data_IF_840361934580
#
_entry.id   IF_840361934580
#
_cell.length_a   1.000
_cell.length_b   1.000
_cell.length_c   1.000
_cell.angle_alpha   90.00
_cell.angle_beta   90.00
_cell.angle_gamma   90.00
#
_symmetry.space_group_name_H-M   'P 1'
#
loop_
_entity.id
_entity.type
_entity.pdbx_description
1 polymer ?
#
# COMPACT_ATOMS: atom_id res chain seq x y z
N UNK A 1 28.44 -9.68 7.02
CA UNK A 1 28.15 -9.68 8.16
C UNK A 1 26.37 -9.41 6.97
N UNK A 2 26.55 -8.37 6.00
CA UNK A 2 25.19 -7.86 5.75
C UNK A 2 24.27 -8.93 4.52
N UNK A 3 25.15 -10.22 4.22
CA UNK A 3 24.58 -11.04 3.15
C UNK A 3 24.14 -12.25 3.99
N UNK A 4 24.62 -12.28 5.30
CA UNK A 4 23.99 -13.72 5.98
C UNK A 4 22.50 -12.81 6.82
N UNK A 5 22.38 -11.47 7.22
CA UNK A 5 20.95 -10.90 7.44
C UNK A 5 20.11 -11.03 6.45
N UNK A 6 20.57 -11.04 4.97
CA UNK A 6 19.96 -11.26 3.97
C UNK A 6 19.03 -12.62 3.42
N UNK A 7 19.98 -13.81 3.91
CA UNK A 7 19.38 -15.13 4.04
C UNK A 7 18.92 -15.47 4.88
N UNK A 8 19.01 -15.03 6.28
CA UNK A 8 17.98 -14.92 7.39
C UNK A 8 16.53 -14.59 7.09
N UNK A 9 16.81 -13.08 6.80
CA UNK A 9 15.62 -12.65 6.40
C UNK A 9 14.50 -13.50 5.41
N UNK A 10 14.91 -14.14 4.29
CA UNK A 10 14.68 -15.02 3.44
C UNK A 10 13.97 -16.37 3.92
N UNK A 11 15.02 -16.84 4.52
CA UNK A 11 14.25 -18.01 5.67
C UNK A 11 12.99 -18.02 6.57
N UNK A 12 12.91 -16.30 7.06
CA UNK A 12 11.78 -16.26 7.38
C UNK A 12 10.52 -15.83 6.86
N UNK A 13 10.59 -15.65 5.80
CA UNK A 13 9.51 -15.19 4.86
C UNK A 13 9.36 -16.87 4.65
N UNK A 14 9.78 -17.19 4.07
CA UNK A 14 9.50 -18.76 3.20
C UNK A 14 9.12 -19.13 4.57
N UNK A 15 9.45 -19.40 5.83
CA UNK A 15 8.60 -20.06 7.28
C UNK A 15 7.36 -19.55 7.32
N UNK A 16 7.00 -18.37 7.38
CA UNK A 16 5.76 -17.49 7.57
C UNK A 16 4.70 -18.12 6.67
N UNK A 17 5.09 -18.14 5.26
CA UNK A 17 4.38 -18.27 3.68
C UNK A 17 4.16 -19.84 3.89
N UNK A 18 5.14 -20.83 4.32
CA UNK A 18 4.51 -22.18 4.62
C UNK A 18 4.00 -22.21 5.78
N UNK A 19 3.96 -21.44 7.02
CA UNK A 19 2.84 -21.95 7.79
C UNK A 19 1.74 -21.62 7.45
N UNK A 20 1.13 -20.24 6.85
CA UNK A 20 -0.20 -19.52 6.11
C UNK A 20 -0.46 -20.29 5.25
N UNK A 21 0.21 -21.53 4.35
CA UNK A 21 0.02 -22.00 3.60
C UNK A 21 -0.70 -23.70 3.58
N UNK A 22 0.67 -24.43 4.69
CA UNK A 22 0.72 -25.00 5.02
C UNK A 22 -0.45 -25.61 6.23
N UNK A 23 -0.86 -24.64 7.37
CA UNK A 23 -2.01 -24.56 8.17
C UNK A 23 -2.94 -24.50 7.83
N UNK A 24 -2.89 -24.11 6.72
CA UNK A 24 -4.58 -24.58 6.00
C UNK A 24 -5.08 -26.13 5.76
N UNK A 25 -4.54 -26.79 6.06
CA UNK A 25 -4.61 -28.09 5.43
C UNK A 25 -5.92 -29.09 6.45
N UNK A 26 -6.09 -28.07 7.54
CA UNK A 26 -6.59 -29.09 8.66
C UNK A 26 -8.29 -28.26 9.13
N UNK A 27 -8.56 -27.26 7.88
CA UNK A 27 -10.05 -26.52 8.23
C UNK A 27 -10.44 -25.93 6.72
N UNK A 28 -11.07 -27.83 5.89
CA UNK A 28 -11.71 -27.51 4.99
C UNK A 28 -13.14 -26.63 5.76
N UNK A 29 -12.81 -25.84 5.67
CA UNK A 29 -14.66 -24.39 5.23
C UNK A 29 -14.77 -24.51 3.87
N UNK A 30 -15.33 -25.24 3.30
CA UNK A 30 -15.93 -24.66 1.91
C UNK A 30 -16.79 -23.62 2.01
N UNK A 31 -15.90 -22.64 0.87
CA UNK A 31 -16.44 -21.78 -0.01
C UNK A 31 -16.75 -21.94 -0.87
N UNK A 32 -18.11 -22.97 -1.11
CA UNK A 32 -18.42 -23.28 -2.44
C UNK A 32 -19.95 -22.34 -2.20
N UNK A 33 -19.58 -20.90 -2.44
CA UNK A 33 -20.97 -20.23 -2.96
C UNK A 33 -21.40 -20.42 -4.19
N UNK A 34 -22.13 -21.28 -4.41
CA UNK A 34 -22.60 -21.55 -5.79
C UNK A 34 -23.20 -20.10 -6.91
N UNK A 35 -22.29 -19.50 -7.41
CA UNK A 35 -23.25 -18.79 -8.90
C UNK A 35 -23.78 -19.53 -9.66
N UNK A 36 -25.21 -19.65 -8.89
CA UNK A 36 -26.04 -20.60 -9.84
C UNK A 36 -26.93 -19.09 -10.92
N UNK A 37 -25.92 -19.52 -11.70
CA UNK A 37 -26.83 -18.84 -13.25
C UNK A 37 -27.91 -19.29 -13.61
N UNK A 38 -28.96 -18.54 -13.76
CA UNK A 38 -30.51 -19.35 -14.32
C UNK A 38 -30.41 -18.49 -16.11
N UNK A 39 -30.41 -19.80 -16.97
CA UNK A 39 -30.65 -19.07 -18.19
C UNK A 39 -32.24 -18.91 -18.64
N UNK A 40 -32.76 -17.59 -18.50
CA UNK A 40 -33.64 -17.71 -19.56
C UNK A 40 -34.28 -16.55 -20.50
N UNK A 41 -35.40 -16.65 -21.42
CA UNK A 41 -34.78 -15.93 -22.01
C UNK A 41 -36.47 -15.18 -22.66
N UNK A 42 -36.48 -14.07 -23.25
CA UNK A 42 -37.63 -13.72 -23.87
C UNK A 42 -38.66 -13.11 -23.15
N UNK A 43 -39.00 -11.53 -23.38
CA UNK A 43 -40.01 -10.40 -23.01
C UNK A 43 -41.25 -11.02 -23.57
N UNK A 44 -42.45 -11.19 -23.75
CA UNK A 44 -43.25 -9.45 -23.52
C UNK A 44 -44.03 -9.40 -22.54
N UNK A 45 -44.55 -8.16 -21.80
CA UNK A 45 -45.59 -7.49 -21.36
C UNK A 45 -46.83 -8.07 -20.05
N UNK A 46 -47.29 -6.98 -19.34
CA UNK A 46 -48.54 -7.08 -18.95
C UNK A 46 -48.43 -7.38 -17.41
N UNK A 47 -48.68 -6.08 -16.69
CA UNK A 47 -50.09 -6.05 -15.64
C UNK A 47 -50.15 -6.62 -14.41
N UNK A 48 -50.05 -5.88 -13.33
CA UNK A 48 -50.65 -5.89 -12.28
C UNK A 48 -50.82 -6.72 -10.83
N UNK A 49 -50.92 -6.20 -9.92
CA UNK A 49 -51.24 -6.39 -8.59
C UNK A 49 -50.62 -6.98 -7.62
N UNK A 50 -49.92 -6.48 -6.49
CA UNK A 50 -49.60 -7.21 -4.84
C UNK A 50 -51.06 -7.91 -4.30
N UNK A 51 -51.32 -8.73 -3.52
CA UNK A 51 -50.39 -8.14 -1.77
C UNK A 51 -50.00 -9.26 -0.99
N UNK A 52 -48.70 -8.66 0.11
CA UNK A 52 -48.79 -8.92 1.53
C UNK A 52 -48.38 -10.70 1.42
N UNK A 53 -47.53 -10.55 2.55
CA UNK A 53 -46.82 -11.42 3.09
C UNK A 53 -46.04 -11.43 4.67
N UNK A 54 -46.66 -11.69 5.91
CA UNK A 54 -46.11 -11.64 7.25
C UNK A 54 -44.67 -11.84 6.99
N UNK A 55 -44.15 -11.28 7.79
CA UNK A 55 -42.39 -11.03 8.24
C UNK A 55 -42.34 -11.08 9.23
N UNK A 56 -42.04 -12.26 10.20
CA UNK A 56 -41.65 -12.74 11.58
C UNK A 56 -40.56 -12.57 11.75
N UNK A 57 -39.81 -11.64 12.97
CA UNK A 57 -38.96 -11.26 13.42
C UNK A 57 -38.06 -12.47 14.02
N UNK A 58 -36.99 -12.74 12.87
CA UNK A 58 -35.93 -13.74 13.23
C UNK A 58 -35.22 -12.75 14.43
N UNK A 59 -35.04 -13.37 15.28
CA UNK A 59 -33.83 -13.17 16.57
C UNK A 59 -32.99 -13.51 16.41
N UNK A 60 -32.46 -13.23 15.81
CA UNK A 60 -30.73 -13.13 15.28
C UNK A 60 -29.94 -13.15 16.54
N UNK A 61 -30.19 -13.82 17.54
CA UNK A 61 -28.81 -14.02 18.92
C UNK A 61 -27.80 -15.07 17.68
N UNK A 62 -26.96 -14.25 17.37
CA UNK A 62 -25.68 -14.54 16.77
C UNK A 62 -24.35 -14.05 17.19
N UNK A 63 -24.19 -13.40 18.16
CA UNK A 63 -23.12 -12.27 19.17
C UNK A 63 -22.58 -12.83 20.13
N UNK A 64 -22.85 -14.39 20.29
CA UNK A 64 -21.86 -15.19 21.40
C UNK A 64 -20.29 -15.69 20.69
N UNK A 65 -20.21 -15.47 19.91
CA UNK A 65 -18.73 -16.63 19.32
C UNK A 65 -17.68 -15.86 18.98
N UNK A 66 -17.91 -14.29 18.97
CA UNK A 66 -16.78 -13.52 18.55
C UNK A 66 -15.90 -12.82 19.51
N UNK A 67 -15.75 -13.21 20.75
CA UNK A 67 -15.24 -12.30 22.30
C UNK A 67 -13.32 -13.40 21.97
N UNK A 68 -13.49 -14.36 22.20
CA UNK A 68 -12.29 -14.77 22.02
C UNK A 68 -11.07 -14.70 20.76
N UNK A 69 -11.93 -14.72 19.53
CA UNK A 69 -10.91 -14.75 18.02
C UNK A 69 -10.23 -13.10 17.90
N UNK A 70 -11.06 -12.15 18.85
CA UNK A 70 -10.51 -10.73 18.52
C UNK A 70 -9.82 -10.59 19.48
N UNK A 71 -9.30 -11.05 20.94
CA UNK A 71 -8.28 -10.90 21.50
C UNK A 71 -6.81 -10.83 21.06
N UNK A 72 -6.72 -11.71 20.00
CA UNK A 72 -5.73 -12.57 19.18
C UNK A 72 -5.77 -10.50 18.68
N UNK A 73 -6.40 -10.95 17.81
CA UNK A 73 -5.99 -9.27 16.62
C UNK A 73 -6.02 -8.00 17.65
N UNK A 74 -6.88 -7.97 18.64
CA UNK A 74 -6.39 -6.73 19.55
C UNK A 74 -4.65 -6.54 20.04
N UNK A 75 -3.98 -8.06 20.29
CA UNK A 75 -2.98 -7.66 21.05
C UNK A 75 -2.03 -7.51 19.88
N UNK A 76 -2.13 -8.52 18.25
CA UNK A 76 -1.34 -7.69 17.30
C UNK A 76 -1.27 -6.52 16.86
N UNK A 77 -3.04 -5.81 16.88
CA UNK A 77 -2.86 -4.74 16.64
C UNK A 77 -1.72 -3.56 17.72
N UNK A 78 -1.66 -4.00 18.79
CA UNK A 78 -1.43 -3.29 19.68
C UNK A 78 0.21 -3.21 19.77
N UNK A 79 0.43 -4.85 19.74
CA UNK A 79 2.46 -5.14 19.69
C UNK A 79 2.72 -3.71 17.89
N UNK A 80 1.91 -3.59 16.89
CA UNK A 80 1.61 -3.00 15.86
C UNK A 80 2.19 -1.67 16.18
N UNK A 81 1.40 -0.82 17.04
CA UNK A 81 1.52 0.00 17.91
C UNK A 81 2.65 0.67 18.17
N UNK A 82 3.12 -0.38 19.29
CA UNK A 82 4.58 -0.51 20.10
C UNK A 82 5.38 -0.09 18.96
N UNK A 83 5.21 -1.04 18.03
CA UNK A 83 6.47 -1.10 17.38
C UNK A 83 6.71 0.21 16.58
N UNK A 84 5.89 0.99 16.02
CA UNK A 84 5.47 2.02 15.14
C UNK A 84 6.11 3.22 16.14
N UNK A 85 5.46 3.31 17.79
CA UNK A 85 5.97 4.40 18.68
C UNK A 85 7.33 3.56 18.65
N UNK A 86 8.15 3.33 18.75
CA UNK A 86 9.44 2.74 18.88
C UNK A 86 10.15 3.43 17.76
N UNK A 87 9.53 2.85 16.79
CA UNK A 87 10.55 3.44 15.44
C UNK A 87 10.38 4.76 15.43
N UNK A 88 9.28 5.92 15.81
CA UNK A 88 9.30 7.32 15.82
C UNK A 88 10.14 7.91 16.79
N UNK A 89 10.21 7.25 17.81
CA UNK A 89 11.50 7.77 18.91
C UNK A 89 12.71 7.91 18.23
N UNK A 90 13.26 6.63 17.53
CA UNK A 90 14.28 6.50 16.83
C UNK A 90 14.84 7.33 16.16
N UNK A 91 13.69 7.92 14.87
CA UNK A 91 13.73 8.98 13.96
C UNK A 91 13.57 10.69 14.85
N UNK A 92 13.19 10.83 15.75
CA UNK A 92 13.53 11.81 16.55
C UNK A 92 14.67 12.14 16.90
N UNK A 93 15.20 10.91 17.48
CA UNK A 93 16.55 10.73 17.99
C UNK A 93 17.63 10.94 17.22
N UNK A 94 17.29 11.32 15.65
CA UNK A 94 18.19 12.11 14.72
C UNK A 94 18.20 13.68 14.78
N UNK A 95 18.78 14.19 15.93
CA UNK A 95 18.33 15.53 15.75
C UNK A 95 19.98 16.20 15.72
N UNK A 96 20.35 16.62 14.36
CA UNK A 96 21.52 17.26 14.08
C UNK A 96 22.33 18.26 15.12
N UNK A 97 22.21 17.81 16.32
CA UNK A 97 22.99 18.52 17.44
C UNK A 97 24.50 18.32 17.39
N UNK A 98 25.18 18.03 16.81
CA UNK A 98 26.45 18.25 16.33
C UNK A 98 26.92 18.86 15.32
N UNK A 99 26.81 20.11 15.26
CA UNK A 99 27.16 21.26 14.28
C UNK A 99 28.13 21.62 15.24
N UNK A 100 29.18 22.10 15.20
CA UNK A 100 30.33 23.23 16.17
C UNK A 100 29.92 24.63 15.87
N UNK A 101 29.70 25.43 16.65
CA UNK A 101 29.48 26.55 16.42
C UNK A 101 30.96 27.76 15.88
N UNK A 102 30.79 27.42 14.47
CA UNK A 102 31.95 28.59 13.89
C UNK A 102 31.47 29.60 13.64
N UNK A 103 31.39 30.62 14.59
CA UNK A 103 31.36 32.37 14.43
C UNK A 103 30.62 33.22 13.33
N UNK A 104 29.74 34.09 13.96
CA UNK A 104 29.38 35.43 13.67
C UNK A 104 29.53 35.66 12.04
N UNK A 105 28.67 36.00 11.25
CA UNK A 105 28.34 37.68 10.81
C UNK A 105 27.15 36.86 10.50
N UNK A 106 26.56 38.71 10.86
CA UNK A 106 25.10 38.80 9.89
C UNK A 106 24.97 39.98 9.15
N UNK A 107 23.84 40.27 8.75
CA UNK A 107 23.00 39.64 7.19
C UNK A 107 23.41 41.01 6.05
N UNK A 108 23.46 40.03 4.94
CA UNK A 108 23.66 41.15 3.39
C UNK A 108 22.85 40.32 2.68
N UNK A 109 21.55 41.36 2.15
CA UNK A 109 21.00 41.09 1.23
C UNK A 109 21.33 41.07 0.05
N UNK A 110 21.68 39.73 -0.62
CA UNK A 110 22.02 40.12 -2.30
C UNK A 110 20.89 38.60 -2.82
N UNK A 111 20.30 39.47 -2.96
CA UNK A 111 19.26 38.87 -4.18
C UNK A 111 20.07 38.78 -6.04
N UNK A 112 20.65 37.81 -5.54
CA UNK A 112 21.33 37.54 -7.19
C UNK A 112 21.10 36.03 -6.74
N UNK A 113 20.00 35.96 -7.87
CA UNK A 113 20.27 34.87 -9.08
C UNK A 113 21.09 33.25 -9.04
N UNK A 114 20.98 32.55 -8.33
CA UNK A 114 21.13 31.81 -7.77
C UNK A 114 21.13 30.57 -8.69
N UNK A 115 21.73 30.57 -9.85
CA UNK A 115 21.64 29.39 -10.55
C UNK A 115 21.66 28.47 -10.18
N UNK A 116 21.08 27.38 -10.07
CA UNK A 116 21.27 26.26 -9.71
C UNK A 116 22.61 25.66 -9.74
N UNK A 117 23.39 24.75 -8.61
CA UNK A 117 24.41 24.65 -9.19
C UNK A 117 24.32 23.09 -9.48
N UNK A 118 24.40 22.74 -10.89
CA UNK A 118 24.24 21.53 -11.18
C UNK A 118 25.43 20.49 -10.98
N UNK A 119 25.19 20.03 -9.41
CA UNK A 119 26.55 18.38 -9.09
C UNK A 119 26.63 18.04 -10.50
N UNK A 120 27.85 17.69 -11.25
CA UNK A 120 27.76 16.59 -12.05
C UNK A 120 26.96 15.37 -11.96
N UNK A 121 25.91 14.96 -12.31
CA UNK A 121 25.43 14.05 -12.62
C UNK A 121 26.27 12.93 -12.22
N UNK A 122 25.77 12.29 -11.20
CA UNK A 122 26.82 10.83 -11.25
C UNK A 122 26.10 9.89 -12.30
N UNK A 123 26.72 8.70 -12.72
CA UNK A 123 26.26 7.45 -13.63
C UNK A 123 25.60 7.02 -12.68
N UNK A 124 25.90 6.98 -11.50
CA UNK A 124 24.64 5.99 -10.67
C UNK A 124 23.47 6.49 -10.24
N UNK A 125 23.21 8.09 -10.68
CA UNK A 125 21.47 8.40 -10.52
C UNK A 125 20.75 8.72 -11.76
N UNK A 126 21.79 7.96 -12.93
CA UNK A 126 20.90 7.83 -14.28
C UNK A 126 20.52 6.33 -14.18
N UNK A 127 20.72 5.29 -13.46
CA UNK A 127 21.16 3.91 -13.40
C UNK A 127 19.48 3.94 -12.01
N UNK A 128 19.92 4.89 -11.09
CA UNK A 128 18.67 5.20 -10.23
C UNK A 128 17.21 5.38 -10.62
N UNK A 129 17.49 6.23 -11.59
CA UNK A 129 16.68 6.79 -12.40
C UNK A 129 15.96 6.33 -13.14
N UNK A 130 16.61 5.70 -14.47
CA UNK A 130 15.59 4.71 -14.82
C UNK A 130 15.26 3.03 -14.34
N UNK A 131 15.88 3.04 -13.21
CA UNK A 131 15.14 1.93 -12.58
C UNK A 131 13.97 2.71 -11.40
N UNK A 132 13.95 3.52 -11.33
CA UNK A 132 13.04 4.45 -10.64
C UNK A 132 11.85 4.99 -11.59
N UNK A 133 11.76 5.14 -13.07
CA UNK A 133 10.97 5.15 -14.07
C UNK A 133 10.18 3.99 -14.33
N UNK A 134 10.50 2.54 -14.73
CA UNK A 134 10.63 1.51 -14.82
C UNK A 134 9.36 1.04 -13.27
N UNK A 135 10.07 1.50 -11.94
CA UNK A 135 9.37 1.08 -11.30
C UNK A 135 8.13 2.00 -11.39
N UNK A 136 7.80 3.29 -11.76
CA UNK A 136 6.50 3.92 -11.33
C UNK A 136 5.79 3.39 -12.59
N UNK A 137 6.30 3.26 -13.66
CA UNK A 137 5.31 2.35 -15.03
C UNK A 137 4.50 1.34 -14.57
N UNK A 138 5.74 0.06 -13.98
CA UNK A 138 5.03 -0.84 -12.71
C UNK A 138 3.60 -0.56 -11.76
N UNK A 139 3.82 -0.22 -11.17
CA UNK A 139 2.63 1.16 -10.39
C UNK A 139 1.88 0.86 -10.99
N UNK A 140 1.99 2.12 -12.37
CA UNK A 140 0.82 2.25 -12.91
C UNK A 140 -0.01 1.13 -13.45
N UNK A 141 0.83 0.32 -13.76
CA UNK A 141 0.38 -0.71 -14.32
C UNK A 141 -0.38 -1.58 -13.72
N UNK A 142 -0.27 -1.46 -11.97
CA UNK A 142 -0.83 -2.54 -10.81
C UNK A 142 -2.28 -1.60 -10.84
N UNK A 143 -2.32 -0.29 -10.91
CA UNK A 143 -3.68 0.57 -10.84
C UNK A 143 -4.06 0.23 -11.54
N UNK A 144 -3.59 -0.09 -12.68
CA UNK A 144 -4.83 -0.25 -13.80
C UNK A 144 -5.52 -1.75 -13.56
N UNK A 145 -4.42 -2.59 -13.43
CA UNK A 145 -5.02 -3.90 -13.32
C UNK A 145 -6.05 -4.19 -12.00
N UNK A 146 -6.25 -3.10 -11.28
CA UNK A 146 -6.99 -3.68 -10.22
C UNK A 146 -8.30 -3.33 -10.52
N UNK A 147 -8.87 -2.30 -11.71
CA UNK A 147 -10.06 -1.71 -12.01
C UNK A 147 -10.30 -1.11 -10.72
N UNK A 148 -9.76 -0.60 -10.32
CA UNK A 148 -10.36 0.77 -9.54
C UNK A 148 -9.46 2.01 -10.02
N UNK A 149 -8.89 2.19 -10.60
CA UNK A 149 -8.56 3.81 -11.26
C UNK A 149 -9.08 3.56 -13.45
N UNK A 150 -9.59 4.63 -13.93
CA UNK A 150 -9.48 4.60 -14.77
C UNK A 150 -8.67 5.66 -15.74
N UNK A 151 -8.35 5.15 -16.82
CA UNK A 151 -7.31 6.18 -17.57
C UNK A 151 -7.42 7.53 -17.76
N UNK A 152 -8.67 7.73 -16.82
CA UNK A 152 -8.63 9.43 -16.59
C UNK A 152 -8.57 10.18 -15.40
N UNK A 153 -8.33 8.84 -14.47
CA UNK A 153 -8.12 9.30 -12.42
C UNK A 153 -6.87 10.06 -12.60
N UNK A 154 -7.56 11.36 -11.57
CA UNK A 154 -6.36 12.15 -11.10
C UNK A 154 -5.24 11.48 -10.99
N UNK A 155 -5.28 10.41 -10.13
CA UNK A 155 -4.27 9.81 -9.79
C UNK A 155 -3.16 8.95 -11.02
N UNK A 156 -3.73 8.50 -11.68
CA UNK A 156 -3.17 8.32 -12.94
C UNK A 156 -1.99 9.25 -13.66
N UNK A 157 -3.27 10.32 -13.92
CA UNK A 157 -2.63 11.32 -14.67
C UNK A 157 -1.17 12.12 -13.66
N UNK A 158 -1.34 12.23 -12.32
CA UNK A 158 -0.13 12.59 -11.36
C UNK A 158 1.13 11.44 -11.54
N UNK A 159 0.88 10.23 -12.27
CA UNK A 159 1.56 9.54 -12.08
C UNK A 159 2.41 9.99 -13.23
N UNK A 160 1.67 9.87 -14.25
CA UNK A 160 2.29 10.15 -15.66
C UNK A 160 2.88 11.26 -15.37
N UNK A 161 2.57 12.73 -14.99
CA UNK A 161 3.26 13.63 -15.21
C UNK A 161 4.68 13.14 -14.65
N UNK A 162 4.60 12.38 -12.95
CA UNK A 162 5.41 12.49 -12.51
C UNK A 162 7.14 10.87 -13.72
N UNK A 163 6.29 10.49 -14.34
CA UNK A 163 7.05 9.31 -15.29
C UNK A 163 7.52 10.84 -16.24
N UNK A 164 6.83 11.54 -17.16
CA UNK A 164 7.28 12.25 -17.54
C UNK A 164 8.69 12.96 -17.14
N UNK A 165 8.43 14.25 -16.39
CA UNK A 165 9.49 14.61 -14.98
C UNK A 165 10.40 13.89 -15.17
N UNK A 166 10.28 12.54 -14.68
CA UNK A 166 11.57 11.72 -14.53
C UNK A 166 12.40 11.40 -16.00
N UNK A 167 11.67 11.47 -16.78
CA UNK A 167 12.15 11.02 -18.34
C UNK A 167 13.30 12.39 -18.73
N UNK A 168 12.27 13.75 -18.46
CA UNK A 168 12.76 15.31 -18.91
C UNK A 168 14.05 15.33 -18.19
N UNK A 169 14.30 14.43 -16.63
CA UNK A 169 15.65 14.82 -16.03
C UNK A 169 16.74 13.97 -16.95
N UNK A 170 16.30 12.77 -16.81
CA UNK A 170 17.09 11.42 -17.58
C UNK A 170 17.90 12.26 -19.23
N UNK A 171 16.80 13.05 -19.47
CA UNK A 171 17.14 13.64 -21.22
C UNK A 171 18.41 14.84 -20.93
N UNK A 172 17.77 15.57 -20.34
CA UNK A 172 18.66 17.15 -19.86
C UNK A 172 19.99 17.20 -18.81
#
# INVERSE_FOLDING_TARGET
ALATSRDHFRGKVEDLCGRLLGSGAASAVLVSAALKVPPTRTAPLAAVALPATVQEPVSCSLFAMDVAANAGVAEALRKVQEDLAKLALTWEAVDPAAQPPAACEAPAISEGLRRPSRKPRSVQDLAQQTQHIAWLQSQKDALLQSGLYGGGDGVLLALDAKIAEAHTHLTA
#
